data_IF_527737723330
#
_entry.id   IF_527737723330
#
_cell.length_a   1.000
_cell.length_b   1.000
_cell.length_c   1.000
_cell.angle_alpha   90.00
_cell.angle_beta   90.00
_cell.angle_gamma   90.00
#
_symmetry.space_group_name_H-M   'P 1'
#
loop_
_entity.id
_entity.type
_entity.pdbx_description
1 polymer ?
#
# COMPACT_ATOMS: atom_id res chain seq x y z
N UNK A 1 -3.61 -11.11 -13.52
CA UNK A 1 -2.61 -10.10 -13.15
C UNK A 1 -2.70 -11.07 -11.46
N UNK A 2 -1.12 -10.84 -11.15
CA UNK A 2 -1.01 -11.62 -9.99
C UNK A 2 -1.23 -10.58 -8.48
N UNK A 3 -0.80 -9.25 -8.85
CA UNK A 3 -1.00 -8.38 -7.86
C UNK A 3 -2.75 -8.10 -7.59
N UNK A 4 -3.55 -8.36 -8.58
CA UNK A 4 -4.95 -7.86 -8.37
C UNK A 4 -5.42 -8.88 -7.37
N UNK A 5 -4.75 -9.90 -7.60
CA UNK A 5 -5.63 -11.47 -6.86
C UNK A 5 -5.48 -10.91 -4.93
N UNK A 6 -3.96 -9.85 -5.24
CA UNK A 6 -3.58 -9.95 -3.40
C UNK A 6 -4.33 -8.48 -3.30
N UNK A 7 -4.37 -7.91 -4.08
CA UNK A 7 -5.46 -6.42 -3.83
C UNK A 7 -6.48 -7.07 -3.65
N UNK A 8 -7.46 -8.10 -3.59
CA UNK A 8 -8.69 -8.16 -3.49
C UNK A 8 -8.70 -9.09 -2.13
N UNK A 9 -7.10 -9.39 -1.62
CA UNK A 9 -7.53 -10.56 -0.61
C UNK A 9 -7.18 -9.53 0.67
N UNK A 10 -6.29 -8.17 -0.13
CA UNK A 10 -6.34 -7.03 0.88
C UNK A 10 -8.06 -6.16 1.47
N UNK A 11 -8.61 -6.35 0.73
CA UNK A 11 -9.80 -5.52 0.28
C UNK A 11 -10.81 -6.40 1.69
N UNK A 12 -10.58 -7.65 1.55
CA UNK A 12 -11.33 -8.55 2.38
C UNK A 12 -10.61 -8.64 3.14
N UNK A 13 -9.99 -8.69 4.03
CA UNK A 13 -9.06 -8.50 5.20
C UNK A 13 -9.19 -7.67 6.21
N UNK A 14 -9.45 -6.00 5.17
CA UNK A 14 -10.13 -4.48 5.71
C UNK A 14 -11.23 -4.91 6.24
N UNK A 15 -12.23 -5.40 5.04
CA UNK A 15 -13.68 -5.33 5.48
C UNK A 15 -14.00 -6.54 6.46
N UNK A 16 -13.15 -7.53 6.97
CA UNK A 16 -13.07 -8.38 8.21
C UNK A 16 -13.23 -7.81 9.33
N UNK A 17 -12.38 -6.38 9.41
CA UNK A 17 -11.63 -5.83 10.77
C UNK A 17 -12.31 -4.09 10.48
N UNK A 18 -13.18 -4.24 10.15
CA UNK A 18 -14.12 -2.74 10.46
C UNK A 18 -13.93 -1.88 9.91
N UNK A 19 -13.08 -1.53 8.50
CA UNK A 19 -12.60 -0.44 7.59
C UNK A 19 -13.66 -0.12 7.07
N UNK A 20 -13.55 1.04 7.08
CA UNK A 20 -14.63 2.08 5.92
C UNK A 20 -14.01 2.52 4.24
N UNK A 21 -14.94 3.23 3.66
CA UNK A 21 -14.32 3.90 2.68
C UNK A 21 -13.04 3.49 1.79
N UNK A 22 -13.39 1.92 2.02
CA UNK A 22 -11.96 1.22 1.26
C UNK A 22 -12.50 1.58 -0.81
N UNK A 23 -11.20 1.91 -1.08
CA UNK A 23 -10.86 2.68 -2.40
C UNK A 23 -9.77 1.18 -3.03
N UNK A 24 -9.74 0.71 -3.99
CA UNK A 24 -8.78 -0.25 -4.45
C UNK A 24 -8.83 -0.22 -5.90
N UNK A 25 -7.23 -0.37 -6.29
CA UNK A 25 -6.70 -0.35 -7.86
C UNK A 25 -6.94 -1.45 -8.01
N UNK A 26 -8.49 -1.91 -8.76
CA UNK A 26 -8.28 -3.33 -9.06
C UNK A 26 -9.88 -3.06 -9.73
N UNK A 27 -10.27 -4.04 -10.41
CA UNK A 27 -11.76 -3.66 -11.33
C UNK A 27 -13.19 -4.23 -9.98
N UNK A 28 -13.83 -3.46 -10.20
CA UNK A 28 -15.61 -3.67 -9.25
C UNK A 28 -14.84 -2.79 -7.82
N UNK A 29 -13.83 -1.91 -7.88
CA UNK A 29 -14.14 -0.83 -6.88
C UNK A 29 -13.60 0.19 -7.28
N UNK A 30 -13.85 1.50 -6.23
CA UNK A 30 -13.49 2.86 -6.71
C UNK A 30 -11.72 2.97 -6.72
N UNK A 31 -11.64 3.92 -7.79
CA UNK A 31 -9.82 3.63 -7.89
C UNK A 31 -9.29 5.01 -6.18
N UNK A 32 -8.19 4.58 -5.70
CA UNK A 32 -7.64 5.49 -5.17
C UNK A 32 -7.10 6.63 -5.57
N UNK A 33 -7.23 7.81 -5.13
CA UNK A 33 -6.71 8.98 -5.36
C UNK A 33 -4.97 8.69 -5.66
N UNK A 34 -4.80 9.02 -7.07
CA UNK A 34 -3.70 8.64 -7.71
C UNK A 34 -2.77 9.69 -7.25
N UNK A 35 -1.18 9.83 -6.79
CA UNK A 35 -0.47 10.79 -6.62
C UNK A 35 0.85 11.34 -7.90
N UNK A 36 1.47 12.22 -7.40
CA UNK A 36 2.55 12.71 -8.72
C UNK A 36 3.77 13.14 -7.72
N UNK A 37 5.05 12.85 -8.37
CA UNK A 37 5.98 13.78 -7.53
C UNK A 37 6.38 14.72 -8.73
N UNK A 38 6.82 15.94 -8.11
CA UNK A 38 7.29 17.46 -8.79
C UNK A 38 7.93 17.12 -9.85
N UNK A 39 9.00 16.10 -9.77
CA UNK A 39 10.59 15.90 -10.66
C UNK A 39 10.11 14.84 -11.39
N UNK A 40 9.20 13.77 -11.39
CA UNK A 40 8.48 12.50 -12.24
C UNK A 40 7.15 12.66 -12.93
N UNK A 41 7.20 12.42 -13.82
CA UNK A 41 5.62 12.50 -14.46
C UNK A 41 4.66 11.42 -13.97
N UNK A 42 5.12 9.96 -13.53
CA UNK A 42 4.70 8.93 -13.07
C UNK A 42 3.95 9.18 -11.99
N UNK A 43 2.59 8.75 -12.38
CA UNK A 43 1.58 8.88 -11.33
C UNK A 43 1.54 7.64 -10.76
N UNK A 44 1.58 7.80 -9.47
CA UNK A 44 1.52 6.34 -8.30
C UNK A 44 0.25 6.29 -7.61
N UNK A 45 -0.85 5.34 -8.08
CA UNK A 45 -1.61 4.97 -7.47
C UNK A 45 -1.74 4.22 -6.49
N UNK A 46 -1.93 4.21 -5.05
CA UNK A 46 -2.04 3.42 -3.90
C UNK A 46 -3.10 2.20 -4.30
N UNK A 47 -2.77 0.71 -3.72
CA UNK A 47 -3.12 -0.28 -4.35
C UNK A 47 -4.87 -0.23 -3.56
N UNK A 48 -4.46 0.06 -1.92
CA UNK A 48 -6.10 0.14 -1.47
C UNK A 48 -5.76 1.66 -0.36
N UNK A 49 -6.93 2.28 -0.40
CA UNK A 49 -6.70 2.92 0.94
C UNK A 49 -8.42 2.76 1.79
N UNK A 50 -8.38 2.79 2.72
CA UNK A 50 -8.99 2.69 4.00
C UNK A 50 -9.31 3.48 5.12
N UNK A 51 -10.26 3.39 5.56
CA UNK A 51 -10.34 4.39 6.86
C UNK A 51 -10.73 4.02 7.94
N UNK A 52 -10.13 3.92 9.34
CA UNK A 52 -10.65 3.59 10.43
C UNK A 52 -10.15 4.74 11.47
N UNK A 53 -11.50 4.49 12.69
CA UNK A 53 -11.43 6.26 13.00
C UNK A 53 -10.74 7.14 12.87
N UNK A 54 -11.60 7.29 12.06
CA UNK A 54 -11.42 9.40 11.33
C UNK A 54 -9.80 9.18 10.78
N UNK A 55 -9.06 8.14 11.13
CA UNK A 55 -7.99 7.92 9.78
C UNK A 55 -7.95 7.44 8.73
N UNK A 56 -7.46 7.94 7.66
CA UNK A 56 -6.79 7.58 6.35
C UNK A 56 -5.61 6.67 6.42
N UNK A 57 -5.63 5.74 6.18
CA UNK A 57 -4.36 4.97 6.17
C UNK A 57 -3.92 4.22 3.98
N UNK A 58 -3.16 3.80 4.01
CA UNK A 58 -2.52 3.53 2.73
C UNK A 58 -1.83 2.16 3.06
N UNK A 59 -2.53 0.85 2.03
CA UNK A 59 -1.95 -0.43 2.28
C UNK A 59 -1.58 -0.81 0.86
N UNK A 60 -0.11 -1.11 0.49
CA UNK A 60 -0.20 -1.59 -0.10
C UNK A 60 1.30 -2.96 -0.36
N UNK A 61 0.36 -3.57 -1.51
CA UNK A 61 1.12 -4.86 -1.24
C UNK A 61 2.30 -4.95 -2.46
N UNK A 62 3.16 -5.67 -1.74
CA UNK A 62 4.85 -5.35 -1.81
C UNK A 62 5.13 -7.02 -2.03
N UNK A 63 5.39 -6.94 -3.23
CA UNK A 63 5.98 -8.37 -3.97
C UNK A 63 7.74 -8.54 -4.67
N UNK A 64 8.18 -9.15 -4.25
CA UNK A 64 9.69 -9.44 -4.34
C UNK A 64 9.74 -9.21 -6.11
N UNK A 65 9.12 -9.20 -6.56
CA UNK A 65 8.62 -9.61 -8.20
C UNK A 65 9.27 -8.58 -9.03
N UNK A 66 8.35 -7.10 -8.10
CA UNK A 66 8.57 -5.89 -8.76
C UNK A 66 9.97 -5.36 -9.40
N UNK A 67 10.08 -4.21 -9.85
CA UNK A 67 10.96 -3.15 -9.68
C UNK A 67 11.41 -2.49 -8.52
N UNK A 68 12.35 -3.13 -8.01
CA UNK A 68 12.93 -2.47 -6.41
C UNK A 68 12.80 -0.65 -6.69
N UNK A 69 12.99 -0.30 -7.85
CA UNK A 69 13.47 1.27 -7.25
C UNK A 69 12.13 2.16 -7.79
N UNK A 70 10.97 1.77 -8.11
CA UNK A 70 9.58 1.71 -8.46
C UNK A 70 9.14 1.59 -7.44
N UNK A 71 8.89 0.61 -6.19
CA UNK A 71 8.21 0.26 -5.34
C UNK A 71 9.44 1.09 -4.10
N UNK A 72 10.42 1.74 -3.74
CA UNK A 72 10.78 2.37 -3.21
C UNK A 72 10.63 4.14 -3.14
N UNK A 73 9.99 3.91 -4.87
CA UNK A 73 9.98 5.49 -4.85
C UNK A 73 7.93 5.62 -4.55
N UNK A 74 7.34 4.49 -4.19
CA UNK A 74 6.54 5.00 -4.34
C UNK A 74 6.04 4.96 -3.06
N UNK A 75 6.77 3.76 -1.53
CA UNK A 75 6.74 3.24 -0.25
C UNK A 75 6.72 5.41 0.03
N UNK A 76 7.97 5.86 -0.55
CA UNK A 76 8.36 6.61 0.13
C UNK A 76 7.44 8.28 0.31
N UNK A 77 6.66 8.13 -0.85
CA UNK A 77 5.50 8.86 -1.50
C UNK A 77 4.13 8.61 -0.23
N UNK A 78 3.78 7.27 -0.24
CA UNK A 78 2.71 6.97 0.57
C UNK A 78 3.26 7.70 1.98
N UNK A 79 4.64 7.17 2.57
CA UNK A 79 5.19 7.29 3.99
C UNK A 79 4.95 8.67 4.19
N UNK A 80 5.27 9.71 3.50
CA UNK A 80 5.44 10.63 3.14
C UNK A 80 3.80 11.55 3.57
N UNK A 81 2.71 10.95 2.82
CA UNK A 81 1.79 11.43 2.05
C UNK A 81 0.92 10.82 3.96
N UNK A 82 1.00 9.46 4.31
CA UNK A 82 0.30 9.34 5.81
C UNK A 82 0.48 9.95 6.40
N UNK A 83 1.99 10.22 6.95
CA UNK A 83 2.76 11.10 8.27
C UNK A 83 1.50 12.47 7.89
N UNK A 84 1.94 13.14 7.07
CA UNK A 84 1.17 14.45 6.40
C UNK A 84 -0.40 15.06 7.30
N UNK A 85 -1.04 13.15 6.48
CA UNK A 85 -2.53 13.01 6.92
C UNK A 85 -2.95 12.24 8.48
N UNK A 86 -1.58 12.03 8.93
CA UNK A 86 -1.87 11.59 10.68
C UNK A 86 -2.76 10.43 10.15
N UNK A 87 -2.35 9.53 9.09
CA UNK A 87 -2.73 8.51 8.61
C UNK A 87 -2.01 7.50 8.72
N UNK A 88 -2.10 5.99 8.08
CA UNK A 88 -0.29 5.00 8.21
C UNK A 88 -0.18 4.23 6.98
N UNK A 89 0.93 3.88 6.71
CA UNK A 89 1.34 3.23 5.54
C UNK A 89 1.66 1.90 6.04
N UNK A 90 1.09 0.34 5.40
CA UNK A 90 0.87 -0.59 5.69
C UNK A 90 1.85 -1.27 4.49
N UNK A 91 1.91 -2.01 4.60
CA UNK A 91 2.62 -3.05 3.92
C UNK A 91 2.18 -4.61 3.65
N UNK A 92 1.50 -4.68 3.00
CA UNK A 92 0.73 -5.85 2.81
C UNK A 92 1.54 -7.00 1.91
N UNK A 93 1.90 -7.74 2.62
CA UNK A 93 2.77 -8.54 2.40
C UNK A 93 2.35 -10.62 2.17
N UNK A 94 1.99 -10.81 0.73
CA UNK A 94 1.79 -12.26 1.01
C UNK A 94 2.90 -13.70 1.36
N UNK A 95 2.59 -14.00 1.45
CA UNK A 95 3.05 -15.66 1.38
C UNK A 95 4.35 -15.36 0.54
N UNK A 96 5.61 -15.52 1.61
CA UNK A 96 7.29 -15.62 0.67
C UNK A 96 7.66 -14.00 0.59
N UNK A 97 7.00 -12.93 0.48
CA UNK A 97 7.05 -11.60 0.43
C UNK A 97 7.58 -10.86 1.69
N UNK A 98 7.27 -11.60 3.00
CA UNK A 98 7.47 -11.07 4.03
C UNK A 98 8.50 -10.29 4.54
N UNK A 99 9.70 -11.57 4.21
CA UNK A 99 10.77 -10.46 5.01
C UNK A 99 11.36 -9.65 3.84
N UNK A 100 11.44 -9.96 2.35
CA UNK A 100 11.60 -8.91 1.76
C UNK A 100 11.16 -7.22 2.08
N UNK A 101 9.34 -7.48 2.21
CA UNK A 101 9.09 -6.13 2.91
C UNK A 101 9.59 -5.73 4.05
N UNK A 102 9.92 -6.51 4.90
CA UNK A 102 10.76 -5.78 6.24
C UNK A 102 11.88 -5.51 5.79
N UNK A 103 12.95 -6.02 5.02
CA UNK A 103 13.74 -5.66 4.59
C UNK A 103 14.40 -4.37 3.89
N UNK A 104 13.27 -3.76 2.88
CA UNK A 104 12.97 -2.60 2.41
C UNK A 104 13.18 -1.81 3.23
N UNK A 105 11.42 -1.73 4.24
CA UNK A 105 11.52 -0.55 5.32
C UNK A 105 12.30 -0.35 6.15
N UNK A 106 13.51 -1.53 6.35
CA UNK A 106 14.54 -1.09 7.42
C UNK A 106 15.57 -0.24 6.19
N UNK A 107 16.20 -0.77 4.85
CA UNK A 107 17.01 -0.85 4.51
C UNK A 107 16.70 0.91 4.33
N UNK A 108 15.78 1.32 4.21
CA UNK A 108 15.23 2.69 3.28
C UNK A 108 14.89 3.37 3.96
N UNK A 109 14.72 2.83 4.97
CA UNK A 109 14.21 3.97 6.19
C UNK A 109 12.70 4.38 5.88
N UNK A 110 11.70 3.18 5.34
CA UNK A 110 10.58 3.80 5.13
C UNK A 110 9.90 3.56 6.67
N UNK A 111 9.09 4.96 6.63
CA UNK A 111 7.87 4.48 8.24
C UNK A 111 6.70 3.89 7.61
N UNK A 112 6.83 2.72 8.41
CA UNK A 112 5.68 1.66 8.09
C UNK A 112 5.24 0.36 8.25
N UNK A 113 4.39 -0.23 8.61
CA UNK A 113 3.65 -1.19 9.68
C UNK A 113 3.95 -2.88 8.15
N UNK A 114 4.59 -3.85 8.62
CA UNK A 114 4.09 -4.72 7.28
C UNK A 114 3.18 -5.97 8.24
N UNK A 115 2.02 -6.19 7.24
CA UNK A 115 1.03 -7.23 7.88
C UNK A 115 0.94 -8.20 6.84
N UNK A 116 1.23 -9.53 7.44
CA UNK A 116 0.98 -10.49 6.33
C UNK A 116 -0.31 -11.36 6.32
N UNK A 117 -0.27 -11.48 4.94
CA UNK A 117 -1.67 -11.84 3.90
C UNK A 117 -1.29 -13.34 3.23
N UNK A 118 -2.57 -13.98 3.50
CA UNK A 118 -2.35 -15.51 3.12
C UNK A 118 -1.99 -15.48 1.63
#
# INVERSE_FOLDING_TARGET
MEKEAYILEVVKYLKGRGFQDIKANVEGYETPVGYSLKTDEQKYIPDVTARQFAENSYFEVVLKTEPVSRTISKLRLLSTLAAAKSGKLFLMAPRGHFNFAKDMIAQHQIHAEVIKIA
#
